data_IF_784846621475
#
_entry.id   IF_784846621475
#
_cell.length_a   1.000
_cell.length_b   1.000
_cell.length_c   1.000
_cell.angle_alpha   90.00
_cell.angle_beta   90.00
_cell.angle_gamma   90.00
#
_symmetry.space_group_name_H-M   'P 1'
#
loop_
_entity.id
_entity.type
_entity.pdbx_description
1 polymer ?
#
# COMPACT_ATOMS: atom_id res chain seq x y z
N UNK A 1 -13.93 -30.53 -21.79
CA UNK A 1 -13.98 -29.32 -23.12
C UNK A 1 -12.88 -28.23 -23.13
N UNK A 2 -12.41 -28.93 -24.91
CA UNK A 2 -11.19 -28.18 -24.98
C UNK A 2 -11.34 -26.37 -24.96
N UNK A 3 -10.91 -26.00 -24.44
CA UNK A 3 -10.80 -24.24 -24.49
C UNK A 3 -10.04 -23.98 -25.31
N UNK A 4 -11.35 -23.11 -26.40
CA UNK A 4 -10.90 -22.68 -27.57
C UNK A 4 -9.95 -21.26 -27.51
N UNK A 5 -9.23 -20.82 -27.71
CA UNK A 5 -8.23 -19.87 -27.00
C UNK A 5 -8.54 -18.40 -28.13
N UNK A 6 -8.80 -19.25 -29.79
CA UNK A 6 -9.08 -18.09 -30.83
C UNK A 6 -10.32 -17.67 -30.36
N UNK A 7 -11.54 -18.56 -29.76
CA UNK A 7 -12.76 -18.40 -29.74
C UNK A 7 -12.60 -17.23 -28.34
N UNK A 8 -12.29 -17.48 -27.56
CA UNK A 8 -12.51 -16.44 -26.09
C UNK A 8 -11.45 -15.36 -26.85
N UNK A 9 -10.18 -15.28 -27.53
CA UNK A 9 -9.43 -13.86 -27.99
C UNK A 9 -10.49 -13.26 -28.59
N UNK A 10 -11.52 -13.86 -29.62
CA UNK A 10 -12.22 -13.16 -30.46
C UNK A 10 -13.36 -12.90 -29.74
N UNK A 11 -14.41 -13.24 -29.25
CA UNK A 11 -15.31 -12.71 -28.08
C UNK A 11 -14.58 -11.41 -26.94
N UNK A 12 -13.41 -11.05 -26.72
CA UNK A 12 -12.83 -10.26 -25.57
C UNK A 12 -12.91 -8.87 -26.58
N UNK A 13 -12.42 -9.12 -27.77
CA UNK A 13 -12.60 -8.24 -28.72
C UNK A 13 -13.64 -7.65 -29.02
N UNK A 14 -14.93 -8.42 -29.25
CA UNK A 14 -16.45 -7.96 -29.31
C UNK A 14 -17.06 -7.37 -27.87
N UNK A 15 -16.48 -7.97 -26.69
CA UNK A 15 -16.81 -7.48 -25.48
C UNK A 15 -15.73 -7.53 -24.56
N UNK A 16 -15.15 -6.54 -24.37
CA UNK A 16 -14.22 -6.78 -23.23
C UNK A 16 -14.19 -7.29 -22.09
N UNK A 17 -15.72 -6.91 -21.25
CA UNK A 17 -15.94 -7.56 -20.19
C UNK A 17 -15.51 -9.06 -19.79
N UNK A 18 -15.38 -9.40 -21.09
CA UNK A 18 -15.30 -11.39 -20.81
C UNK A 18 -13.99 -11.16 -19.98
N UNK A 19 -12.95 -10.72 -20.09
CA UNK A 19 -11.26 -10.81 -19.66
C UNK A 19 -11.87 -11.13 -17.82
N UNK A 20 -12.73 -10.36 -17.47
CA UNK A 20 -12.69 -10.84 -16.05
C UNK A 20 -13.20 -12.08 -15.63
N UNK A 21 -13.74 -13.07 -16.34
CA UNK A 21 -14.55 -14.17 -16.53
C UNK A 21 -12.92 -15.03 -16.87
N UNK A 22 -12.42 -14.85 -18.19
CA UNK A 22 -11.03 -15.35 -17.86
C UNK A 22 -9.95 -15.34 -16.60
N UNK A 23 -10.06 -14.23 -16.15
CA UNK A 23 -9.59 -13.77 -14.87
C UNK A 23 -9.77 -14.76 -13.84
N UNK A 24 -11.31 -14.97 -13.22
CA UNK A 24 -11.53 -15.62 -12.29
C UNK A 24 -11.28 -17.23 -12.86
N UNK A 25 -11.14 -17.47 -14.59
CA UNK A 25 -10.83 -18.83 -14.44
C UNK A 25 -9.72 -19.43 -14.63
N UNK A 26 -8.74 -18.35 -14.19
CA UNK A 26 -7.26 -18.73 -14.06
C UNK A 26 -6.71 -18.53 -15.73
N UNK A 27 -6.95 -18.34 -17.04
CA UNK A 27 -6.48 -18.35 -18.16
C UNK A 27 -5.79 -17.37 -18.62
N UNK A 28 -4.53 -17.84 -17.54
CA UNK A 28 -3.30 -16.62 -17.74
C UNK A 28 -2.77 -16.54 -19.11
N UNK A 29 -2.31 -17.91 -19.92
CA UNK A 29 -2.00 -17.60 -21.28
C UNK A 29 -2.80 -16.76 -22.28
N UNK A 30 -4.22 -17.29 -22.35
CA UNK A 30 -5.37 -16.09 -23.25
C UNK A 30 -5.29 -14.67 -22.62
N UNK A 31 -5.53 -14.55 -21.19
CA UNK A 31 -4.92 -13.03 -20.92
C UNK A 31 -3.99 -12.58 -21.67
N UNK A 32 -2.92 -13.16 -21.14
CA UNK A 32 -1.41 -12.74 -22.10
C UNK A 32 -1.40 -12.46 -23.13
N UNK A 33 -2.30 -13.12 -24.05
CA UNK A 33 -2.30 -13.14 -25.32
C UNK A 33 -3.11 -12.12 -25.41
N UNK A 34 -4.43 -11.69 -25.00
CA UNK A 34 -5.39 -10.61 -25.19
C UNK A 34 -4.79 -9.23 -25.05
N UNK A 35 -4.01 -9.12 -23.78
CA UNK A 35 -3.39 -7.79 -23.21
C UNK A 35 -2.12 -7.82 -23.65
N UNK A 36 -1.43 -8.51 -24.62
CA UNK A 36 -0.61 -8.39 -25.61
C UNK A 36 -0.60 -7.29 -26.60
N UNK A 37 -1.86 -7.25 -26.70
CA UNK A 37 -2.58 -6.50 -27.87
C UNK A 37 -2.72 -4.74 -27.62
N UNK A 38 -2.49 -4.22 -28.90
CA UNK A 38 -2.64 -2.46 -28.23
C UNK A 38 -3.86 -2.32 -28.33
N UNK A 39 -4.47 -3.21 -29.35
CA UNK A 39 -6.03 -2.88 -29.70
C UNK A 39 -6.86 -2.81 -28.31
N UNK A 40 -6.59 -3.69 -27.79
CA UNK A 40 -7.27 -3.97 -26.01
C UNK A 40 -7.05 -2.97 -25.08
N UNK A 41 -8.16 -2.40 -24.57
CA UNK A 41 -8.07 -1.65 -23.26
C UNK A 41 -8.12 -2.03 -22.12
N UNK A 42 -7.04 -1.51 -21.32
CA UNK A 42 -6.23 -2.24 -20.27
C UNK A 42 -7.24 -1.15 -18.65
N UNK A 43 -8.04 -0.48 -19.25
CA UNK A 43 -8.82 0.78 -18.55
C UNK A 43 -10.22 -0.12 -18.34
N UNK A 44 -10.79 -1.41 -19.39
CA UNK A 44 -11.68 -1.99 -19.11
C UNK A 44 -12.09 -2.17 -17.46
N UNK A 45 -13.49 -1.90 -17.10
CA UNK A 45 -13.83 -2.64 -15.95
C UNK A 45 -14.67 -3.37 -15.51
N UNK A 46 -14.77 -3.92 -14.27
CA UNK A 46 -15.93 -4.85 -13.90
C UNK A 46 -16.85 -4.23 -13.25
N UNK A 47 -17.96 -4.87 -12.96
CA UNK A 47 -19.15 -4.37 -12.12
C UNK A 47 -18.72 -3.75 -10.96
N UNK A 48 -17.36 -3.92 -10.20
CA UNK A 48 -17.28 -2.88 -8.90
C UNK A 48 -16.16 -2.19 -9.57
N UNK A 49 -15.99 -1.55 -10.68
CA UNK A 49 -14.91 -0.40 -11.21
C UNK A 49 -13.84 -1.05 -11.66
N UNK A 50 -13.58 -2.29 -10.24
CA UNK A 50 -11.98 -2.64 -10.84
C UNK A 50 -11.61 -2.51 -12.91
N UNK A 51 -10.16 -2.12 -12.96
CA UNK A 51 -9.96 -2.30 -13.90
C UNK A 51 -9.18 -3.79 -13.94
N UNK A 52 -8.52 -3.51 -15.07
CA UNK A 52 -7.92 -4.94 -15.43
C UNK A 52 -6.75 -5.38 -14.81
N UNK A 53 -5.65 -4.41 -14.49
CA UNK A 53 -4.93 -4.54 -13.89
C UNK A 53 -5.28 -5.28 -12.19
N UNK A 54 -6.11 -3.94 -11.77
CA UNK A 54 -6.79 -4.46 -10.25
C UNK A 54 -6.78 -5.66 -10.00
N UNK A 55 -8.02 -6.16 -11.15
CA UNK A 55 -8.38 -8.05 -10.63
C UNK A 55 -7.35 -8.82 -10.98
N UNK A 56 -6.25 -8.73 -12.20
CA UNK A 56 -5.21 -9.37 -12.25
C UNK A 56 -4.52 -9.78 -10.38
N UNK A 57 -3.87 -8.44 -9.66
CA UNK A 57 -3.72 -8.16 -8.60
C UNK A 57 -4.14 -8.62 -7.50
N UNK A 58 -5.48 -8.31 -7.35
CA UNK A 58 -6.64 -9.48 -6.46
C UNK A 58 -7.13 -11.02 -6.77
N UNK A 59 -6.62 -11.25 -8.25
CA UNK A 59 -6.32 -13.36 -8.93
C UNK A 59 -5.10 -13.22 -8.53
N UNK A 60 -4.12 -12.80 -7.97
CA UNK A 60 -2.72 -13.02 -7.53
C UNK A 60 -2.34 -12.92 -8.89
N UNK A 61 -2.03 -13.05 -10.24
CA UNK A 61 -1.39 -12.90 -11.33
C UNK A 61 -0.61 -12.27 -11.32
N UNK A 62 0.86 -12.09 -10.49
CA UNK A 62 1.77 -10.70 -10.52
C UNK A 62 2.45 -11.02 -11.32
N UNK A 63 2.36 -11.80 -11.94
CA UNK A 63 3.68 -12.09 -13.14
C UNK A 63 2.70 -11.31 -14.85
N UNK A 64 1.26 -11.56 -14.53
CA UNK A 64 0.99 -10.38 -15.21
C UNK A 64 0.58 -8.84 -15.17
N UNK A 65 0.68 -8.74 -13.64
CA UNK A 65 0.31 -7.51 -13.67
C UNK A 65 1.73 -6.51 -13.65
N UNK A 66 3.07 -7.06 -12.90
CA UNK A 66 4.11 -6.93 -13.29
C UNK A 66 4.84 -6.53 -14.67
N UNK A 67 4.00 -7.23 -15.66
CA UNK A 67 4.55 -7.17 -17.29
C UNK A 67 3.36 -5.66 -17.49
N UNK A 68 2.17 -5.75 -17.41
CA UNK A 68 1.28 -4.76 -18.17
C UNK A 68 1.21 -3.58 -17.25
N UNK A 69 1.40 -3.46 -15.75
CA UNK A 69 1.34 -2.47 -15.40
C UNK A 69 2.46 -0.94 -15.75
N UNK A 70 3.35 -1.73 -16.88
CA UNK A 70 4.29 -0.56 -17.57
C UNK A 70 3.86 0.07 -18.98
N UNK A 71 2.35 -0.45 -19.52
CA UNK A 71 1.60 -0.01 -20.46
C UNK A 71 1.35 1.52 -20.06
N UNK A 72 1.66 2.23 -21.34
CA UNK A 72 1.57 3.50 -21.04
C UNK A 72 -0.09 4.34 -21.27
N UNK A 73 -0.92 3.03 -21.89
CA UNK A 73 -2.47 4.00 -21.81
C UNK A 73 -3.08 3.17 -20.66
N UNK A 74 -2.32 2.68 -19.76
CA UNK A 74 -3.07 2.28 -18.06
C UNK A 74 -3.02 3.43 -17.42
N UNK A 75 -4.75 3.78 -17.02
CA UNK A 75 -4.55 4.72 -15.74
C UNK A 75 -4.58 4.26 -14.53
N UNK A 76 -3.41 4.10 -13.97
CA UNK A 76 -2.76 3.96 -12.71
C UNK A 76 -3.33 4.23 -11.51
N UNK A 77 -4.04 5.43 -11.46
CA UNK A 77 -4.17 5.95 -10.25
C UNK A 77 -6.50 6.07 -10.69
N UNK A 78 -6.63 4.83 -11.73
CA UNK A 78 -8.37 4.71 -11.83
C UNK A 78 -8.93 3.91 -10.31
N UNK A 79 -9.91 4.90 -9.94
CA UNK A 79 -10.43 4.68 -8.91
C UNK A 79 -11.94 3.70 -8.86
N UNK A 80 -11.86 2.80 -8.31
CA UNK A 80 -13.53 1.79 -8.73
C UNK A 80 -14.66 2.28 -7.51
N UNK A 81 -15.78 1.77 -7.68
CA UNK A 81 -16.87 2.43 -6.77
C UNK A 81 -16.64 2.82 -5.91
N UNK A 82 -15.78 1.89 -4.88
CA UNK A 82 -15.64 2.41 -3.48
C UNK A 82 -14.50 3.75 -3.30
N UNK A 83 -13.79 4.43 -4.50
CA UNK A 83 -12.85 4.77 -4.41
C UNK A 83 -11.20 4.54 -4.50
N UNK A 84 -10.85 3.10 -3.91
CA UNK A 84 -9.67 2.15 -4.38
C UNK A 84 -9.24 2.25 -5.56
N UNK A 85 -7.82 2.96 -5.11
CA UNK A 85 -6.69 2.55 -6.75
C UNK A 85 -6.59 1.40 -6.68
N UNK A 86 -5.85 1.13 -7.29
CA UNK A 86 -4.58 -0.48 -7.76
C UNK A 86 -3.85 -0.18 -6.29
N UNK A 87 -3.23 0.95 -5.71
CA UNK A 87 -2.17 0.87 -4.85
C UNK A 87 -2.88 0.38 -3.73
N UNK A 88 -4.24 1.35 -3.87
CA UNK A 88 -4.90 0.67 -2.67
C UNK A 88 -5.40 -1.00 -1.97
N UNK A 89 -5.45 -1.53 -2.79
CA UNK A 89 -5.30 -3.24 -3.03
C UNK A 89 -3.91 -3.53 -2.70
N UNK A 90 -3.02 -3.22 -3.75
CA UNK A 90 -1.72 -3.54 -3.09
C UNK A 90 -1.10 -3.45 -2.34
N UNK A 91 -1.47 -2.31 -1.06
CA UNK A 91 -1.54 -2.43 0.07
C UNK A 91 -1.73 -2.96 1.46
N UNK A 92 -2.63 -4.03 0.71
CA UNK A 92 -3.94 -4.69 1.51
C UNK A 92 -3.10 -6.15 1.18
N UNK A 93 -1.82 -6.31 0.64
CA UNK A 93 -1.97 -7.81 0.27
C UNK A 93 0.10 -7.81 0.97
N UNK A 94 -0.30 -9.08 2.04
CA UNK A 94 1.04 -9.11 2.62
C UNK A 94 1.66 -10.28 2.08
N UNK A 95 2.45 -9.66 1.00
CA UNK A 95 3.04 -10.99 0.56
C UNK A 95 4.75 -10.64 -0.28
N UNK A 96 5.50 -11.21 -0.08
CA UNK A 96 6.54 -10.86 -1.07
C UNK A 96 7.19 -10.26 -1.75
N UNK A 97 6.13 -10.81 -3.50
CA UNK A 97 5.85 -10.92 -4.22
C UNK A 97 5.65 -9.08 -4.50
N UNK A 98 4.85 -8.75 -3.55
CA UNK A 98 4.24 -7.14 -3.63
C UNK A 98 5.36 -6.09 -4.04
N UNK A 99 6.19 -6.22 -3.72
CA UNK A 99 7.75 -5.63 -3.22
C UNK A 99 8.25 -5.08 -4.62
N UNK A 100 7.73 -6.03 -5.48
CA UNK A 100 8.63 -5.30 -6.98
C UNK A 100 7.42 -4.72 -7.57
N UNK A 101 6.17 -5.09 -7.22
CA UNK A 101 5.01 -4.26 -7.90
C UNK A 101 5.19 -2.97 -7.32
N UNK A 102 5.54 -2.67 -5.94
CA UNK A 102 5.54 -1.28 -5.19
C UNK A 102 6.66 -0.81 -5.76
N UNK A 103 7.51 -1.60 -6.04
CA UNK A 103 8.88 -0.71 -6.78
C UNK A 103 8.86 -0.11 -7.79
N UNK A 104 7.94 -0.81 -8.94
CA UNK A 104 7.73 -0.50 -10.17
C UNK A 104 6.49 0.56 -10.12
N UNK A 105 5.31 0.73 -8.75
CA UNK A 105 4.80 1.96 -9.00
C UNK A 105 5.43 2.61 -8.49
N UNK A 106 6.35 2.97 -7.53
CA UNK A 106 6.94 4.61 -7.27
C UNK A 106 7.98 4.69 -8.32
N UNK A 107 8.30 4.39 -9.11
CA UNK A 107 9.48 4.84 -10.77
C UNK A 107 8.17 4.97 -11.38
N UNK A 108 7.02 5.01 -11.41
CA UNK A 108 5.64 5.62 -12.24
C UNK A 108 5.29 7.23 -12.12
N UNK A 109 5.83 8.24 -12.42
CA UNK A 109 5.86 9.69 -12.83
C UNK A 109 4.36 9.78 -12.38
N UNK A 110 3.30 9.19 -13.22
CA UNK A 110 1.81 9.77 -13.35
C UNK A 110 1.57 9.22 -12.00
N UNK A 111 2.14 8.40 -10.78
CA UNK A 111 1.21 7.84 -10.32
C UNK A 111 1.19 8.56 -8.91
N UNK A 112 -0.29 9.04 -8.65
CA UNK A 112 -0.43 10.26 -7.43
C UNK A 112 -0.83 9.70 -5.99
N UNK A 113 0.05 9.15 -5.28
CA UNK A 113 0.39 8.64 -3.76
C UNK A 113 -0.99 8.57 -2.87
N UNK A 114 -1.42 9.96 -2.95
CA UNK A 114 -2.13 10.38 -1.75
C UNK A 114 -3.29 10.45 -2.42
N UNK A 115 -4.07 10.02 -3.39
CA UNK A 115 -5.42 9.49 -3.47
C UNK A 115 -5.94 8.85 -2.52
N UNK A 116 -7.77 9.56 -2.06
CA UNK A 116 -8.39 9.30 -0.49
C UNK A 116 -9.46 8.12 -1.42
N UNK A 117 -9.53 6.73 -1.17
CA UNK A 117 -10.50 5.97 -1.39
C UNK A 117 -12.21 6.72 -0.34
N UNK A 118 -13.11 6.38 -0.62
CA UNK A 118 -14.53 6.56 0.26
C UNK A 118 -14.71 6.64 1.38
N UNK A 119 -13.27 5.90 2.01
CA UNK A 119 -13.38 6.25 3.45
C UNK A 119 -12.04 6.95 4.00
N UNK A 120 -12.09 7.97 3.12
CA UNK A 120 -11.23 8.89 3.11
C UNK A 120 -9.20 8.24 3.63
N UNK A 121 -9.14 7.19 2.87
CA UNK A 121 -8.00 6.60 3.74
C UNK A 121 -6.95 6.78 2.05
N UNK A 122 -5.85 7.65 2.77
CA UNK A 122 -4.49 7.08 1.42
C UNK A 122 -4.07 5.84 1.38
N UNK A 123 -3.30 5.41 0.69
CA UNK A 123 -2.66 3.86 0.24
C UNK A 123 -2.00 3.74 1.98
N UNK A 124 -1.16 5.03 2.35
CA UNK A 124 -0.51 4.93 3.77
C UNK A 124 -1.15 4.76 5.32
N UNK A 125 -2.49 4.99 4.32
CA UNK A 125 -3.11 4.95 5.60
C UNK A 125 -3.88 3.68 5.99
N UNK A 126 -4.47 2.81 5.15
CA UNK A 126 -5.04 1.78 4.30
C UNK A 126 -3.45 0.68 5.04
N UNK A 127 -2.38 1.19 4.16
CA UNK A 127 -1.05 -0.18 4.84
C UNK A 127 -0.99 -0.22 6.60
N UNK A 128 -1.17 0.91 7.04
CA UNK A 128 -1.10 0.71 8.39
C UNK A 128 -2.49 0.48 9.30
N UNK A 129 -3.57 0.40 8.56
CA UNK A 129 -4.74 -0.41 9.10
C UNK A 129 -4.93 -1.44 8.92
N UNK A 130 -4.66 -2.03 8.00
CA UNK A 130 -4.21 -3.32 7.53
C UNK A 130 -3.14 -4.31 8.55
N UNK A 131 -2.72 -3.12 9.00
CA UNK A 131 -0.64 -3.65 10.14
C UNK A 131 0.04 -4.53 9.22
N UNK A 132 0.39 -4.02 7.76
CA UNK A 132 1.24 -4.90 7.40
C UNK A 132 2.49 -3.98 7.20
N UNK A 133 3.46 -4.05 8.44
CA UNK A 133 4.45 -3.01 8.38
C UNK A 133 5.47 -3.25 7.38
N UNK A 134 6.17 -4.19 6.82
CA UNK A 134 7.16 -4.28 5.06
C UNK A 134 6.24 -3.10 4.23
N UNK A 135 5.17 -3.57 3.99
CA UNK A 135 4.44 -2.70 3.38
C UNK A 135 4.16 -1.32 3.56
N UNK A 136 4.02 -0.69 4.76
CA UNK A 136 4.02 0.66 5.17
C UNK A 136 5.45 1.21 4.90
N UNK A 137 6.52 0.30 5.58
CA UNK A 137 8.09 0.42 5.20
C UNK A 137 8.13 0.84 3.91
N UNK A 138 7.75 0.02 2.93
CA UNK A 138 7.75 0.48 1.55
C UNK A 138 7.09 2.09 1.58
N UNK A 139 6.10 1.62 1.24
CA UNK A 139 5.15 3.34 1.32
C UNK A 139 5.97 4.30 1.61
N UNK A 140 6.45 4.25 2.62
CA UNK A 140 6.86 5.25 3.55
C UNK A 140 8.65 5.45 2.45
N UNK A 141 9.20 4.70 2.06
CA UNK A 141 10.57 5.24 1.09
C UNK A 141 9.55 5.87 0.18
N UNK A 142 8.84 6.17 -0.28
CA UNK A 142 8.71 7.42 -1.43
C UNK A 142 8.31 8.77 -1.00
N UNK A 143 8.93 9.13 -1.79
CA UNK A 143 9.08 10.64 -0.98
C UNK A 143 8.19 11.75 -1.27
N UNK A 144 7.17 11.53 -2.00
CA UNK A 144 6.13 11.87 -2.61
C UNK A 144 5.09 11.59 -1.19
N UNK A 145 5.26 10.82 -0.43
CA UNK A 145 4.80 10.42 0.72
C UNK A 145 5.57 11.52 1.84
N UNK A 146 5.78 12.37 1.48
CA UNK A 146 6.49 14.19 2.08
C UNK A 146 4.87 14.80 3.20
N UNK A 147 4.46 14.13 3.35
CA UNK A 147 2.73 14.80 4.01
C UNK A 147 2.61 14.04 5.09
N UNK A 148 2.95 13.14 5.71
CA UNK A 148 2.63 12.08 7.18
C UNK A 148 2.96 13.65 8.14
N UNK A 149 1.29 13.45 8.17
CA UNK A 149 0.88 14.05 9.81
C UNK A 149 1.10 13.57 10.59
N UNK A 150 0.90 14.46 11.60
CA UNK A 150 1.08 13.91 13.22
C UNK A 150 -0.26 12.81 13.47
N UNK A 151 -0.93 12.91 13.23
CA UNK A 151 -2.22 12.05 13.36
C UNK A 151 -1.82 10.74 12.37
N UNK A 152 -1.56 10.55 11.70
CA UNK A 152 -0.63 9.37 11.00
C UNK A 152 0.36 8.79 11.39
N UNK A 153 1.52 9.59 12.09
CA UNK A 153 2.64 9.24 12.62
C UNK A 153 2.27 8.50 13.97
N UNK A 154 0.96 9.39 15.03
CA UNK A 154 0.72 8.35 15.91
C UNK A 154 -0.07 7.13 15.79
N UNK A 155 -0.53 6.85 14.88
CA UNK A 155 -1.54 6.02 14.31
C UNK A 155 -0.49 4.64 14.43
N UNK A 156 0.69 5.47 13.60
CA UNK A 156 1.52 4.03 13.07
C UNK A 156 2.22 3.53 14.48
N UNK A 157 2.79 4.47 15.41
CA UNK A 157 3.26 4.50 16.75
C UNK A 157 2.11 2.91 17.31
N UNK A 158 0.63 3.86 17.60
CA UNK A 158 -0.14 3.00 18.33
C UNK A 158 -0.13 1.66 17.72
N UNK A 159 -0.43 1.69 16.52
CA UNK A 159 -0.70 0.43 15.66
C UNK A 159 0.82 -0.42 16.14
N UNK A 160 1.71 -0.14 16.00
CA UNK A 160 2.84 -0.90 16.18
C UNK A 160 3.79 -1.23 17.24
N UNK A 161 3.46 -0.29 18.19
CA UNK A 161 4.09 -0.40 19.59
C UNK A 161 2.73 -0.54 20.81
N UNK A 162 1.56 -0.45 20.22
CA UNK A 162 0.55 -0.78 21.40
C UNK A 162 -0.19 -2.47 21.21
N UNK A 163 0.15 -2.79 19.83
CA UNK A 163 -0.65 -4.16 19.28
C UNK A 163 -0.03 -5.27 20.29
N UNK A 164 -0.71 -6.10 20.67
CA UNK A 164 -0.36 -7.24 21.50
C UNK A 164 0.02 -8.20 20.67
N UNK A 165 0.18 -8.13 19.19
CA UNK A 165 -0.21 -9.15 18.28
C UNK A 165 1.25 -9.07 17.98
N UNK A 166 2.18 -8.07 18.14
CA UNK A 166 4.19 -8.52 18.09
C UNK A 166 4.53 -8.61 19.45
N UNK A 167 5.23 -9.53 19.31
CA UNK A 167 6.33 -9.83 20.59
C UNK A 167 7.53 -8.57 20.81
N UNK A 168 7.72 -8.41 21.77
CA UNK A 168 8.78 -6.76 22.35
C UNK A 168 9.62 -6.63 21.11
N UNK A 169 10.52 -7.44 20.80
CA UNK A 169 11.75 -7.04 19.85
C UNK A 169 10.94 -6.34 18.67
N UNK A 170 10.48 -7.39 18.45
CA UNK A 170 9.22 -6.97 16.70
C UNK A 170 9.29 -5.56 16.76
N UNK A 171 8.45 -5.23 18.36
CA UNK A 171 8.08 -3.92 18.42
C UNK A 171 8.90 -2.70 18.29
N UNK A 172 10.02 -2.84 18.99
CA UNK A 172 11.06 -2.08 19.27
C UNK A 172 11.48 -2.06 17.77
N UNK A 173 11.95 -3.21 17.18
CA UNK A 173 12.91 -3.54 15.27
C UNK A 173 11.58 -1.79 14.50
N UNK A 174 10.50 -2.64 14.45
CA UNK A 174 9.53 -1.71 13.62
C UNK A 174 9.60 -0.35 13.92
N UNK A 175 9.22 -0.33 15.27
CA UNK A 175 9.69 1.75 15.48
C UNK A 175 11.16 2.11 15.29
N UNK A 176 12.22 1.38 15.42
CA UNK A 176 13.42 1.86 15.02
C UNK A 176 13.64 1.98 13.14
N UNK A 177 13.05 0.95 12.72
CA UNK A 177 12.65 1.10 11.29
C UNK A 177 11.58 2.00 10.70
N UNK A 178 10.64 2.30 11.11
CA UNK A 178 9.89 3.89 11.01
C UNK A 178 10.74 5.03 11.21
N UNK A 179 11.27 4.97 12.14
CA UNK A 179 11.81 6.46 12.48
C UNK A 179 12.68 6.26 11.82
N UNK A 180 13.97 5.49 11.30
CA UNK A 180 15.13 5.60 10.58
C UNK A 180 14.23 6.02 8.85
N UNK A 181 12.89 5.70 8.19
CA UNK A 181 12.71 5.78 7.06
C UNK A 181 12.16 7.10 6.78
N UNK A 182 11.45 7.70 8.29
CA UNK A 182 11.10 9.45 8.31
C UNK A 182 12.03 10.38 8.34
N UNK A 183 13.30 9.67 8.82
CA UNK A 183 14.63 10.50 9.17
C UNK A 183 15.57 10.69 8.13
N UNK A 184 15.09 10.19 6.88
CA UNK A 184 15.70 10.43 5.88
C UNK A 184 14.65 10.78 4.62
N UNK A 185 13.39 11.66 5.23
CA UNK A 185 12.96 12.88 4.08
C UNK A 185 13.47 13.87 4.66
N UNK A 186 13.64 14.47 3.88
CA UNK A 186 14.18 16.12 3.37
C UNK A 186 13.16 17.05 3.93
N UNK A 187 12.18 16.98 3.66
CA UNK A 187 11.16 17.67 3.49
C UNK A 187 9.69 17.51 4.75
N UNK A 188 10.59 16.79 5.90
CA UNK A 188 9.03 16.32 6.69
C UNK A 188 8.77 17.95 6.99
N UNK A 189 7.44 18.00 7.54
CA UNK A 189 6.83 19.28 8.38
C UNK A 189 8.14 19.52 9.64
N UNK A 190 8.09 20.71 10.26
CA UNK A 190 8.81 21.36 11.63
C UNK A 190 8.38 20.52 12.58
N UNK A 191 6.91 20.38 12.85
CA UNK A 191 6.35 19.68 13.81
C UNK A 191 7.07 18.40 14.07
N UNK A 192 7.02 17.74 12.66
CA UNK A 192 7.01 15.73 12.24
C UNK A 192 9.03 15.72 12.86
N UNK A 193 9.74 16.92 12.30
CA UNK A 193 11.06 16.88 12.88
C UNK A 193 11.09 16.35 14.55
N UNK A 194 10.36 17.54 14.98
CA UNK A 194 10.50 17.48 16.13
C UNK A 194 9.97 16.62 17.17
N UNK A 195 9.01 15.89 16.35
CA UNK A 195 8.34 14.95 17.14
C UNK A 195 9.60 13.56 16.74
N UNK A 196 10.13 13.14 15.77
CA UNK A 196 11.07 12.01 15.23
C UNK A 196 12.05 12.28 16.32
N UNK A 197 12.93 13.92 16.58
CA UNK A 197 13.38 13.73 17.53
C UNK A 197 13.44 13.43 19.33
N UNK A 198 12.40 13.85 19.30
CA UNK A 198 11.79 13.70 20.96
C UNK A 198 11.83 12.18 20.47
N UNK A 199 11.26 11.57 19.94
CA UNK A 199 10.84 9.79 19.95
C UNK A 199 12.45 9.31 19.48
N UNK A 200 13.62 9.91 19.14
CA UNK A 200 14.13 9.15 18.98
C UNK A 200 15.31 9.44 20.55
N UNK A 201 15.18 10.58 21.02
CA UNK A 201 15.95 10.89 22.76
C UNK A 201 15.24 9.62 23.44
N UNK A 202 14.12 9.56 23.38
CA UNK A 202 13.63 8.93 24.09
C UNK A 202 13.50 7.47 23.96
N UNK A 203 14.18 7.00 23.08
CA UNK A 203 13.81 5.35 22.30
C UNK A 203 14.61 4.37 23.01
N UNK A 204 15.86 4.71 24.04
CA UNK A 204 16.18 4.03 25.24
C UNK A 204 15.39 3.67 25.92
N UNK A 205 14.56 4.67 26.21
CA UNK A 205 13.38 4.73 27.89
C UNK A 205 12.51 3.89 27.08
N UNK A 206 12.11 4.18 25.58
CA UNK A 206 10.66 3.56 25.29
C UNK A 206 11.25 1.60 25.00
N UNK A 207 12.85 1.46 25.01
CA UNK A 207 12.90 0.20 24.71
C UNK A 207 12.66 -0.48 25.81
N UNK A 208 13.10 0.10 27.22
CA UNK A 208 13.03 -0.48 28.23
C UNK A 208 11.90 -0.79 29.12
N UNK A 209 10.95 0.04 29.02
CA UNK A 209 9.23 -0.06 29.22
C UNK A 209 9.10 -0.72 28.25
N UNK A 210 9.20 -1.45 26.76
CA UNK A 210 8.45 -2.63 26.34
C UNK A 210 8.66 -3.44 26.61
N UNK A 211 10.62 -3.77 27.32
CA UNK A 211 10.85 -5.00 27.32
C UNK A 211 10.62 -5.47 28.69
N UNK A 212 10.28 -4.09 29.85
CA UNK A 212 9.38 -4.44 30.90
C UNK A 212 7.74 -4.80 30.89
N UNK A 213 7.00 -4.40 29.85
CA UNK A 213 5.59 -4.58 30.10
C UNK A 213 4.95 -3.41 30.42
N UNK A 214 5.75 -2.99 31.19
CA UNK A 214 4.77 -1.53 31.85
C UNK A 214 3.82 -0.42 30.62
N UNK A 215 2.69 -1.08 30.31
CA UNK A 215 1.49 -0.20 29.95
C UNK A 215 1.47 1.65 30.05
N UNK A 216 1.56 1.47 31.45
CA UNK A 216 1.16 3.01 31.79
C UNK A 216 2.33 3.43 31.45
N UNK A 217 3.51 3.47 31.48
CA UNK A 217 5.03 4.50 31.19
C UNK A 217 4.68 4.91 29.87
N UNK A 218 4.46 3.44 28.95
CA UNK A 218 4.48 3.82 27.36
C UNK A 218 3.29 5.35 27.05
N UNK A 219 1.94 5.25 27.62
CA UNK A 219 1.21 5.56 27.41
C UNK A 219 1.42 6.96 28.26
N UNK A 220 2.54 7.20 29.02
CA UNK A 220 2.71 8.78 29.87
C UNK A 220 3.55 9.53 28.24
N UNK A 221 4.69 8.54 28.07
CA UNK A 221 5.85 8.88 26.45
C UNK A 221 4.69 9.37 25.63
N UNK A 222 3.86 8.59 25.27
CA UNK A 222 3.32 8.95 24.31
C UNK A 222 2.34 10.35 24.26
N UNK A 223 1.49 10.32 25.25
CA UNK A 223 0.76 11.53 26.01
C UNK A 223 1.80 13.01 26.09
N UNK A 224 3.29 12.54 26.44
CA UNK A 224 4.21 13.66 26.38
C UNK A 224 4.58 14.34 25.26
N UNK A 225 4.52 13.00 24.10
CA UNK A 225 5.16 13.27 22.68
C UNK A 225 3.68 13.96 22.08
N UNK A 226 2.96 13.74 22.40
CA UNK A 226 1.57 14.42 21.73
C UNK A 226 0.62 15.00 21.77
N UNK A 227 0.71 15.63 23.74
CA UNK A 227 -0.19 16.46 24.51
C UNK A 227 0.73 18.48 24.35
N UNK A 228 1.37 18.22 23.37
CA UNK A 228 1.98 19.95 23.40
C UNK A 228 1.44 20.38 21.69
N UNK A 229 0.41 19.42 21.14
CA UNK A 229 -0.21 20.32 19.73
C UNK A 229 -1.57 20.22 19.77
N UNK A 230 -2.27 20.36 20.93
CA UNK A 230 -3.47 20.30 21.20
C UNK A 230 -3.99 21.89 21.63
N UNK A 231 -3.26 22.66 21.82
CA UNK A 231 -3.28 24.07 22.56
C UNK A 231 -3.00 24.91 21.91
#
# INVERSE_FOLDING_TARGET
>A
MYYNEDKAIKACEEEPSLIFKLIKEGHTKVIDKILSRKSFDINTTDSAGNDVITRLLKAREYRLVLKYMKRKDWDINHQNIDGNTFAHYLVSINYVHVIDIIKTLRRNQNFIPNIKNNKNETILDKSINENYIYTTLKVLEDDRFNMIDVVSFKKIYETYIKSSEYGKYSKVNNLQMIIKSLSKKDELLPTMQQLIEKVKKNMSLIKKEIMLNKSKYLEYIINDVFIEEAA
#
